data_IF_310797163617
#
_entry.id   IF_310797163617
#
_cell.length_a   1.000
_cell.length_b   1.000
_cell.length_c   1.000
_cell.angle_alpha   90.00
_cell.angle_beta   90.00
_cell.angle_gamma   90.00
#
_symmetry.space_group_name_H-M   'P 1'
#
loop_
_entity.id
_entity.type
_entity.pdbx_description
1 polymer ?
#
# COMPACT_ATOMS: atom_id res chain seq x y z
N UNK A 1 29.89 -5.07 7.02
CA UNK A 1 28.20 -5.36 7.29
C UNK A 1 27.11 -6.01 6.44
N UNK A 2 27.11 -7.66 6.33
CA UNK A 2 26.18 -7.41 5.35
C UNK A 2 24.97 -6.85 5.37
N UNK A 3 24.54 -6.20 3.98
CA UNK A 3 23.36 -5.27 4.75
C UNK A 3 21.79 -6.74 4.43
N UNK A 4 21.65 -6.56 5.46
CA UNK A 4 20.24 -7.58 5.86
C UNK A 4 18.89 -7.17 4.75
N UNK A 5 18.89 -8.09 3.91
CA UNK A 5 17.93 -8.09 2.94
C UNK A 5 16.64 -7.57 3.66
N UNK A 6 16.23 -7.13 3.16
CA UNK A 6 14.38 -6.55 4.26
C UNK A 6 13.07 -7.12 3.80
N UNK A 7 12.11 -7.14 4.34
CA UNK A 7 11.15 -8.04 3.86
C UNK A 7 10.21 -7.04 2.88
N UNK A 8 10.71 -5.64 3.22
CA UNK A 8 10.03 -4.88 2.09
C UNK A 8 10.16 -5.10 0.82
N UNK A 9 11.84 -5.17 0.67
CA UNK A 9 12.53 -5.90 -0.47
C UNK A 9 11.62 -7.00 -1.56
N UNK A 10 11.42 -7.93 -0.11
CA UNK A 10 10.87 -9.26 -0.93
C UNK A 10 9.51 -9.23 -1.13
N UNK A 11 8.83 -8.31 -0.55
CA UNK A 11 7.55 -7.65 -0.85
C UNK A 11 7.34 -6.95 -2.17
N UNK A 12 8.25 -6.26 -2.67
CA UNK A 12 8.63 -5.34 -4.10
C UNK A 12 8.42 -6.74 -5.10
N UNK A 13 9.85 -7.74 -5.03
CA UNK A 13 9.64 -8.86 -5.76
C UNK A 13 8.40 -8.90 -6.00
N UNK A 14 7.80 -9.94 -4.91
CA UNK A 14 6.43 -10.15 -5.06
C UNK A 14 5.45 -9.27 -6.14
N UNK A 15 5.20 -8.23 -6.00
CA UNK A 15 3.95 -7.52 -6.73
C UNK A 15 4.74 -7.42 -7.77
N UNK A 16 6.09 -6.94 -8.24
CA UNK A 16 6.56 -7.51 -9.96
C UNK A 16 6.73 -8.33 -10.25
N UNK A 17 6.43 -9.69 -9.71
CA UNK A 17 6.66 -11.53 -10.15
C UNK A 17 4.89 -11.12 -10.38
N UNK A 18 4.13 -10.51 -9.32
CA UNK A 18 2.65 -10.86 -9.86
C UNK A 18 2.12 -9.89 -11.35
N UNK A 19 2.92 -8.59 -10.95
CA UNK A 19 2.80 -7.94 -12.36
C UNK A 19 2.99 -8.49 -13.86
N UNK A 20 4.37 -9.14 -13.52
CA UNK A 20 4.73 -9.96 -14.70
C UNK A 20 4.03 -11.26 -15.09
N UNK A 21 3.89 -11.95 -14.25
CA UNK A 21 2.58 -13.02 -14.46
C UNK A 21 1.05 -12.34 -15.11
N UNK A 22 0.85 -11.37 -14.91
CA UNK A 22 -0.30 -10.46 -15.31
C UNK A 22 -0.15 -9.90 -16.97
N UNK A 23 0.93 -9.69 -17.38
CA UNK A 23 1.63 -9.31 -18.22
C UNK A 23 1.57 -11.02 -19.56
N UNK A 24 2.00 -11.42 -19.48
CA UNK A 24 2.34 -12.92 -19.41
C UNK A 24 1.25 -13.63 -19.97
N UNK A 25 0.35 -13.55 -18.74
CA UNK A 25 -0.94 -15.02 -19.14
C UNK A 25 -1.97 -13.65 -19.14
N UNK A 26 -2.20 -12.54 -18.94
CA UNK A 26 -3.57 -11.85 -18.99
C UNK A 26 -4.15 -12.24 -20.31
N UNK A 27 -4.08 -12.86 -21.48
CA UNK A 27 -4.72 -12.56 -22.36
C UNK A 27 -4.54 -11.06 -23.60
N UNK A 28 -4.59 -11.31 -24.73
CA UNK A 28 -4.93 -10.20 -25.61
C UNK A 28 -3.58 -9.55 -26.08
N UNK A 29 -3.09 -8.23 -25.97
CA UNK A 29 -2.28 -7.75 -26.50
C UNK A 29 -1.19 -7.23 -24.95
N UNK A 30 -0.12 -7.58 -25.09
CA UNK A 30 0.50 -7.70 -23.63
C UNK A 30 1.22 -6.40 -23.72
N UNK A 31 1.58 -5.76 -25.02
CA UNK A 31 2.13 -4.52 -24.84
C UNK A 31 0.83 -3.62 -24.07
N UNK A 32 -0.22 -3.68 -24.59
CA UNK A 32 -1.64 -2.68 -23.80
C UNK A 32 -1.42 -3.33 -21.94
N UNK A 33 -1.42 -4.54 -22.26
CA UNK A 33 -1.71 -4.98 -20.82
C UNK A 33 0.21 -4.63 -19.57
N UNK A 34 0.74 -4.39 -20.39
CA UNK A 34 1.61 -3.69 -19.73
C UNK A 34 1.84 -2.40 -19.70
N UNK A 35 1.22 -1.62 -20.43
CA UNK A 35 1.22 0.02 -20.36
C UNK A 35 -0.10 0.05 -19.13
N UNK A 36 -1.36 -0.71 -19.36
CA UNK A 36 -2.83 0.15 -19.05
C UNK A 36 -2.84 -1.24 -17.73
N UNK A 37 -2.72 -2.20 -17.39
CA UNK A 37 -2.90 -3.58 -16.49
C UNK A 37 -4.08 -4.15 -16.42
N UNK A 38 -4.55 -3.84 -17.84
CA UNK A 38 -5.82 -5.09 -18.07
C UNK A 38 -5.29 -6.59 -17.78
N UNK A 39 -6.07 -7.47 -18.37
CA UNK A 39 -6.12 -9.07 -18.12
C UNK A 39 -6.10 -9.93 -16.99
N UNK A 40 -6.52 -11.24 -17.09
CA UNK A 40 -7.05 -11.98 -16.62
C UNK A 40 -7.01 -12.04 -15.00
N UNK A 41 -5.88 -12.10 -15.23
CA UNK A 41 -4.63 -12.33 -13.32
C UNK A 41 -5.41 -10.65 -12.83
N UNK A 42 -5.50 -9.54 -13.01
CA UNK A 42 -6.02 -8.63 -12.80
C UNK A 42 -7.53 -8.78 -12.47
N UNK A 43 -8.88 -9.41 -13.30
CA UNK A 43 -9.68 -9.61 -12.72
C UNK A 43 -10.36 -10.87 -12.14
N UNK A 44 -9.06 -11.82 -11.20
CA UNK A 44 -9.50 -13.03 -10.80
C UNK A 44 -8.76 -12.06 -9.24
N UNK A 45 -8.35 -10.90 -8.95
CA UNK A 45 -7.60 -10.04 -8.06
C UNK A 45 -8.14 -8.77 -7.83
N UNK A 46 -9.00 -8.27 -8.44
CA UNK A 46 -9.18 -7.08 -8.21
C UNK A 46 -10.30 -6.79 -7.08
N UNK A 47 -10.71 -6.05 -6.24
CA UNK A 47 -11.86 -6.24 -4.75
C UNK A 47 -12.75 -5.10 -5.61
N UNK A 48 -14.27 -5.82 -5.51
CA UNK A 48 -14.99 -5.02 -5.65
C UNK A 48 -16.16 -5.33 -4.41
N UNK A 49 -17.21 -4.65 -4.51
CA UNK A 49 -18.34 -4.81 -3.33
C UNK A 49 -19.09 -6.01 -3.84
N UNK A 50 -19.62 -6.40 -5.05
CA UNK A 50 -19.98 -7.63 -5.74
C UNK A 50 -19.71 -8.92 -5.31
N UNK A 51 -17.95 -8.76 -6.11
CA UNK A 51 -17.10 -9.86 -6.02
C UNK A 51 -16.83 -10.48 -4.38
N UNK A 52 -16.43 -9.71 -3.21
CA UNK A 52 -16.16 -9.81 -1.99
C UNK A 52 -17.65 -9.93 -1.50
N UNK A 53 -18.32 -9.33 -1.35
CA UNK A 53 -19.35 -9.09 -0.07
C UNK A 53 -20.45 -9.63 -0.54
N UNK A 54 -21.11 -9.78 -2.02
CA UNK A 54 -21.69 -10.36 -2.38
C UNK A 54 -22.12 -12.05 -2.60
N UNK A 55 -20.60 -12.09 -3.33
CA UNK A 55 -19.82 -13.18 -3.83
C UNK A 55 -19.39 -14.29 -3.12
N UNK A 56 -18.60 -13.93 -1.68
CA UNK A 56 -18.46 -14.22 -0.99
C UNK A 56 -16.55 -14.46 -1.08
N UNK A 57 -15.68 -13.92 -2.24
CA UNK A 57 -14.74 -13.74 -2.56
C UNK A 57 -13.80 -12.82 -2.27
N UNK A 58 -13.06 -13.10 -0.72
CA UNK A 58 -12.76 -12.44 0.47
C UNK A 58 -11.04 -12.49 -0.07
N UNK A 59 -10.59 -13.13 -0.44
CA UNK A 59 -9.04 -12.99 -1.15
C UNK A 59 -9.28 -11.96 -1.80
N UNK A 60 -9.79 -11.53 -2.72
CA UNK A 60 -9.50 -9.59 -3.39
C UNK A 60 -9.62 -8.78 -2.49
N UNK A 61 -9.45 -8.84 -0.99
CA UNK A 61 -9.50 -8.08 -0.42
C UNK A 61 -7.30 -7.86 -0.10
N UNK A 62 -6.68 -9.29 0.00
CA UNK A 62 -5.99 -9.34 -0.02
C UNK A 62 -5.25 -8.82 -1.44
N UNK A 63 -5.68 -9.77 -2.55
CA UNK A 63 -4.96 -9.66 -3.55
C UNK A 63 -4.83 -8.70 -4.57
N UNK A 64 -5.65 -7.78 -4.33
CA UNK A 64 -6.03 -6.17 -4.88
C UNK A 64 -4.85 -5.32 -4.57
N UNK A 65 -4.09 -5.62 -3.76
CA UNK A 65 -2.98 -4.88 -2.78
C UNK A 65 -1.83 -5.36 -3.59
N UNK A 66 -1.85 -6.36 -4.30
CA UNK A 66 -0.72 -6.53 -5.10
C UNK A 66 -0.62 -6.61 -6.68
N UNK A 67 -1.97 -5.93 -7.57
CA UNK A 67 -2.05 -5.85 -8.30
C UNK A 67 -2.05 -4.38 -9.21
N UNK A 68 -1.73 -4.16 -10.02
CA UNK A 68 -1.59 -2.62 -10.66
C UNK A 68 -1.97 -2.30 -12.07
N UNK A 69 -2.40 -1.32 -12.18
CA UNK A 69 -2.65 -0.36 -13.83
C UNK A 69 -1.40 0.21 -14.48
N UNK A 70 -0.68 -1.13 -14.89
CA UNK A 70 0.29 -0.72 -16.00
C UNK A 70 1.69 -0.25 -15.02
N UNK A 71 2.61 -0.43 -15.76
CA UNK A 71 4.18 -0.20 -15.90
C UNK A 71 4.40 1.39 -14.52
N UNK A 72 3.61 2.49 -14.70
CA UNK A 72 4.14 3.67 -14.33
C UNK A 72 3.12 3.61 -13.08
N UNK A 73 2.41 2.99 -12.74
CA UNK A 73 1.39 2.59 -11.50
C UNK A 73 2.37 2.19 -10.73
N UNK A 74 2.70 0.72 -10.96
CA UNK A 74 3.77 0.05 -10.51
C UNK A 74 5.06 0.47 -10.31
N UNK A 75 5.83 1.21 -11.11
CA UNK A 75 6.94 2.05 -10.47
C UNK A 75 7.04 2.74 -9.39
N UNK A 76 5.73 3.86 -9.61
CA UNK A 76 5.43 4.75 -8.33
C UNK A 76 5.24 3.95 -7.13
N UNK A 77 4.37 3.04 -7.21
CA UNK A 77 3.99 2.28 -5.88
C UNK A 77 5.50 1.64 -5.21
N UNK A 78 6.40 0.89 -6.39
CA UNK A 78 7.44 0.06 -5.78
C UNK A 78 8.27 1.65 -5.18
N UNK A 79 8.89 2.47 -5.29
CA UNK A 79 9.51 3.55 -5.40
C UNK A 79 8.65 3.86 -3.98
N UNK A 80 7.82 4.46 -3.91
CA UNK A 80 7.04 4.45 -2.38
C UNK A 80 7.20 3.42 -1.53
N UNK A 81 7.10 2.36 -1.53
CA UNK A 81 7.38 1.33 -0.81
C UNK A 81 8.39 1.07 -0.76
N UNK A 82 9.47 0.89 -0.93
CA UNK A 82 10.96 1.17 -1.23
C UNK A 82 11.25 1.58 0.43
N UNK A 83 10.68 3.30 -0.04
CA UNK A 83 10.96 4.47 0.77
C UNK A 83 10.51 4.09 2.38
N UNK A 84 9.29 3.94 2.53
CA UNK A 84 8.16 3.90 3.56
C UNK A 84 8.54 3.11 4.32
N UNK A 85 8.26 1.62 3.21
CA UNK A 85 8.14 0.42 4.36
C UNK A 85 9.03 0.12 4.84
N UNK A 86 10.68 0.21 3.99
CA UNK A 86 11.64 -0.04 4.91
C UNK A 86 12.04 0.69 5.87
N UNK A 87 11.37 2.15 6.13
CA UNK A 87 11.29 3.19 7.03
C UNK A 87 10.53 2.37 8.01
N UNK A 88 9.34 2.39 8.25
CA UNK A 88 8.45 1.03 9.19
C UNK A 88 9.17 0.13 9.59
N UNK A 89 9.64 -0.77 8.70
CA UNK A 89 10.47 -1.77 8.78
C UNK A 89 11.31 -1.97 9.68
N UNK A 90 12.25 -0.69 9.61
CA UNK A 90 13.34 -0.58 10.76
C UNK A 90 12.85 -0.19 11.92
N UNK A 91 12.08 0.76 11.59
CA UNK A 91 11.56 0.58 13.49
C UNK A 91 10.61 -0.30 13.79
N UNK A 92 10.14 -1.26 12.90
CA UNK A 92 8.76 -2.08 14.07
C UNK A 92 9.16 -3.37 13.34
N UNK A 93 10.02 -3.46 12.80
CA UNK A 93 10.56 -4.94 12.22
C UNK A 93 9.40 -5.80 11.32
N UNK A 94 10.45 -6.58 10.29
CA UNK A 94 9.46 -7.27 9.56
C UNK A 94 7.76 -8.01 9.54
N UNK A 95 7.83 -8.13 10.57
CA UNK A 95 6.52 -9.27 10.85
C UNK A 95 5.40 -8.08 11.21
N UNK A 96 5.51 -6.56 11.79
CA UNK A 96 4.85 -6.12 12.06
C UNK A 96 4.50 -5.11 10.92
N UNK A 97 5.32 -4.65 9.88
CA UNK A 97 5.37 -3.89 8.95
C UNK A 97 4.59 -4.97 7.91
N UNK A 98 4.68 -5.96 7.39
CA UNK A 98 3.88 -6.94 6.58
C UNK A 98 2.73 -6.91 7.18
N UNK A 99 2.30 -7.35 7.92
CA UNK A 99 1.08 -7.71 9.13
C UNK A 99 0.34 -6.11 9.04
N UNK A 100 0.94 -5.16 9.37
CA UNK A 100 -0.01 -3.35 9.05
C UNK A 100 0.03 -2.95 7.51
N UNK A 101 1.15 -3.88 6.37
CA UNK A 101 0.48 -3.45 5.14
C UNK A 101 -0.66 -3.98 4.63
N UNK A 102 -0.44 -5.92 4.84
CA UNK A 102 -1.89 -6.40 4.56
C UNK A 102 -2.99 -6.12 5.15
N UNK A 103 -2.94 -6.54 6.57
CA UNK A 103 -4.32 -6.14 7.11
C UNK A 103 -4.92 -4.46 7.33
N UNK A 104 -4.10 -3.44 6.69
CA UNK A 104 -4.10 -2.02 6.48
C UNK A 104 -4.78 -2.25 5.24
N UNK A 105 -4.26 -2.95 3.96
CA UNK A 105 -5.09 -3.06 2.57
C UNK A 105 -6.36 -3.44 2.85
N UNK A 106 -6.44 -4.82 3.34
CA UNK A 106 -7.94 -5.34 3.50
C UNK A 106 -8.81 -4.16 3.97
N UNK A 107 -8.52 -4.14 5.11
CA UNK A 107 -9.51 -2.74 5.79
C UNK A 107 -9.36 -1.99 4.72
N UNK A 108 -8.43 -1.30 4.17
CA UNK A 108 -8.80 0.09 3.20
C UNK A 108 -9.69 -0.11 2.30
N UNK A 109 -9.48 -1.47 1.20
CA UNK A 109 -10.20 -2.20 0.58
C UNK A 109 -12.02 -2.38 0.59
N UNK A 110 -11.95 -2.91 1.84
CA UNK A 110 -13.74 -3.77 2.42
C UNK A 110 -14.12 -1.80 2.45
N UNK A 111 -13.41 -0.60 3.26
CA UNK A 111 -14.01 0.29 3.71
C UNK A 111 -14.48 1.48 2.13
N UNK A 112 -13.54 0.67 1.00
CA UNK A 112 -13.68 1.50 -0.21
C UNK A 112 -14.66 1.00 -0.91
N UNK A 113 -15.02 -0.31 -0.88
CA UNK A 113 -16.51 -1.14 -1.85
C UNK A 113 -17.57 -0.87 -1.07
N UNK A 114 -17.64 -0.10 0.49
CA UNK A 114 -18.81 0.09 0.89
C UNK A 114 -19.41 1.80 0.26
N UNK A 115 -17.76 2.53 -0.05
CA UNK A 115 -18.16 3.97 -0.10
C UNK A 115 -18.54 3.71 -1.97
N UNK A 116 -18.16 2.80 -2.66
CA UNK A 116 -18.00 2.82 -4.08
C UNK A 116 -18.13 1.32 -3.97
N UNK A 117 -19.84 1.19 -4.07
CA UNK A 117 -20.27 -0.63 -4.41
C UNK A 117 -20.20 -0.60 -6.06
N UNK A 118 -20.35 0.06 -7.02
CA UNK A 118 -20.51 -0.20 -8.25
C UNK A 118 -18.86 0.05 -8.71
N UNK A 119 -17.65 0.14 -7.85
CA UNK A 119 -16.73 0.45 -8.18
C UNK A 119 -15.84 -1.22 -8.16
N UNK A 120 -14.63 -0.60 -8.66
CA UNK A 120 -13.51 -1.92 -8.37
C UNK A 120 -11.73 -1.01 -7.92
N UNK A 121 -11.26 -1.77 -7.27
CA UNK A 121 -10.21 -1.28 -6.68
C UNK A 121 -9.20 -2.22 -6.67
N UNK A 122 -7.41 -2.09 -7.32
CA UNK A 122 -6.71 -2.38 -6.82
C UNK A 122 -5.34 -1.18 -7.06
N UNK A 123 -4.17 -2.07 -6.33
CA UNK A 123 -2.86 -1.18 -5.95
C UNK A 123 -2.28 -0.94 -5.23
N UNK A 124 -0.81 -1.47 -4.59
CA UNK A 124 -0.02 -1.17 -3.41
C UNK A 124 -0.65 -0.34 -2.73
N UNK A 125 -0.93 1.07 -3.35
CA UNK A 125 -1.11 2.57 -2.80
C UNK A 125 -1.95 2.20 -1.25
N UNK A 126 -2.79 1.22 -1.55
CA UNK A 126 -3.80 1.08 0.01
C UNK A 126 -3.27 1.28 0.91
N UNK A 127 -2.16 -0.21 0.71
CA UNK A 127 -1.51 -0.28 2.33
C UNK A 127 -0.54 0.36 1.95
N UNK A 128 0.12 1.31 0.96
CA UNK A 128 1.37 2.01 1.55
C UNK A 128 0.95 3.18 1.84
N UNK A 129 -0.06 3.69 1.93
CA UNK A 129 -0.99 4.72 2.03
C UNK A 129 -1.60 4.83 3.91
N UNK A 130 -1.55 3.38 4.30
CA UNK A 130 -1.62 2.99 5.68
C UNK A 130 -0.17 2.58 6.44
N UNK A 131 1.01 2.61 5.55
CA UNK A 131 1.99 2.66 6.05
C UNK A 131 2.93 4.16 5.80
N UNK A 132 2.35 5.17 5.35
CA UNK A 132 2.68 6.48 5.34
C UNK A 132 2.09 7.24 6.82
N UNK A 133 0.63 6.85 7.01
CA UNK A 133 0.50 7.68 8.01
C UNK A 133 0.73 7.55 9.06
N UNK A 134 1.06 6.09 9.33
CA UNK A 134 1.35 5.59 10.78
C UNK A 134 3.00 5.90 10.42
N UNK A 135 3.66 5.94 9.48
CA UNK A 135 5.05 6.92 9.35
C UNK A 135 4.81 8.17 9.61
N UNK A 136 4.17 8.83 9.48
CA UNK A 136 4.03 10.47 10.02
C UNK A 136 3.61 10.22 11.18
N UNK A 137 3.20 9.63 11.94
CA UNK A 137 2.76 9.75 13.80
C UNK A 137 3.89 9.13 14.22
N UNK A 138 5.08 8.50 13.36
CA UNK A 138 6.32 8.10 14.34
C UNK A 138 7.23 9.38 13.98
N UNK A 139 6.93 9.90 12.87
CA UNK A 139 8.00 11.09 12.89
C UNK A 139 7.46 12.43 13.49
N UNK A 140 5.98 12.50 14.09
CA UNK A 140 5.78 13.25 14.82
C UNK A 140 5.31 13.29 16.25
N UNK A 141 5.69 11.76 16.47
CA UNK A 141 5.72 11.93 18.01
C UNK A 141 6.61 12.21 18.58
N UNK A 142 6.85 11.98 20.16
CA UNK A 142 7.90 12.49 21.00
C UNK A 142 8.90 11.61 21.06
N UNK A 143 10.20 12.53 20.28
CA UNK A 143 11.21 11.85 20.66
C UNK A 143 11.59 11.54 18.34
N UNK A 144 10.52 11.95 18.21
CA UNK A 144 11.08 11.93 16.18
C UNK A 144 11.24 13.49 16.19
N UNK A 145 11.77 13.12 14.90
CA UNK A 145 12.78 14.12 14.14
C UNK A 145 11.56 15.16 13.23
N UNK A 146 10.60 14.75 13.36
CA UNK A 146 10.02 15.40 11.99
C UNK A 146 10.43 15.23 10.63
N UNK A 147 9.80 15.75 9.53
CA UNK A 147 10.54 15.48 7.84
C UNK A 147 11.96 15.97 8.02
N UNK A 148 12.58 16.21 9.03
CA UNK A 148 14.24 16.41 9.06
C UNK A 148 14.70 14.50 8.80
N UNK A 149 13.85 13.54 9.58
CA UNK A 149 14.22 12.49 9.30
C UNK A 149 14.37 11.99 7.94
N UNK A 150 13.76 13.11 6.65
CA UNK A 150 13.48 12.57 5.23
C UNK A 150 14.73 13.28 4.72
N UNK A 151 15.72 12.82 4.10
CA UNK A 151 16.78 13.13 2.67
C UNK A 151 15.58 14.22 2.20
N UNK A 152 15.92 15.70 1.29
CA UNK A 152 15.07 16.18 0.67
C UNK A 152 14.67 15.44 -0.37
N UNK A 153 15.29 14.43 -1.18
CA UNK A 153 14.72 13.68 -2.00
C UNK A 153 13.05 12.80 -1.71
N UNK A 154 13.81 12.31 -0.49
CA UNK A 154 12.27 11.39 -0.18
C UNK A 154 11.19 12.51 0.10
N UNK A 155 11.76 13.52 0.57
CA UNK A 155 10.54 15.03 0.95
C UNK A 155 10.10 15.55 -0.29
N UNK A 156 10.57 15.34 -1.52
CA UNK A 156 10.35 15.89 -2.63
C UNK A 156 9.48 14.47 -3.20
N UNK A 157 10.16 13.41 -3.32
CA UNK A 157 9.16 12.56 -3.90
C UNK A 157 8.08 12.58 -3.15
N UNK A 158 7.67 12.05 -1.77
CA UNK A 158 7.14 11.94 -1.25
C UNK A 158 5.58 12.97 -1.43
N UNK A 159 5.61 14.16 -1.71
CA UNK A 159 4.89 15.09 -2.57
C UNK A 159 3.92 14.82 -3.54
N UNK A 160 5.36 14.15 -4.70
CA UNK A 160 4.97 14.07 -5.76
C UNK A 160 4.26 12.52 -5.94
N UNK A 161 4.40 11.75 -5.13
CA UNK A 161 3.48 10.42 -4.82
C UNK A 161 1.94 10.83 -4.47
N UNK A 162 1.97 11.65 -3.58
CA UNK A 162 0.60 12.07 -2.87
C UNK A 162 0.16 12.97 -3.93
N UNK A 163 0.66 14.01 -4.63
CA UNK A 163 -0.15 14.54 -5.43
C UNK A 163 -0.64 13.60 -7.33
N UNK A 164 0.23 12.76 -7.33
CA UNK A 164 -0.08 12.20 -9.02
C UNK A 164 -0.60 11.53 -8.05
N UNK A 165 -1.01 10.70 -7.23
CA UNK A 165 -2.20 9.94 -6.68
C UNK A 165 -3.74 10.53 -6.67
N UNK A 166 -3.62 12.16 -6.81
CA UNK A 166 -4.84 12.67 -6.64
C UNK A 166 -5.55 12.66 -8.26
N UNK A 167 -4.76 12.98 -9.54
CA UNK A 167 -5.27 12.64 -10.85
C UNK A 167 -5.72 11.57 -11.42
N UNK A 168 -5.57 10.72 -10.23
CA UNK A 168 -6.27 9.11 -10.56
C UNK A 168 -7.39 9.08 -10.14
N UNK A 169 -8.51 10.26 -10.05
CA UNK A 169 -9.78 10.07 -10.13
C UNK A 169 -10.05 9.89 -7.77
N UNK A 170 -11.41 10.45 -8.24
CA UNK A 170 -12.06 10.27 -6.74
C UNK A 170 -11.89 9.42 -6.10
N UNK A 171 -12.25 7.90 -6.54
CA UNK A 171 -11.96 7.34 -5.83
C UNK A 171 -10.77 6.47 -5.42
N UNK A 172 -9.48 6.44 -6.04
CA UNK A 172 -8.14 7.04 -5.27
C UNK A 172 -7.49 7.71 -4.43
N UNK A 173 -8.23 8.93 -4.69
CA UNK A 173 -8.29 10.00 -3.28
C UNK A 173 -9.02 9.60 -2.00
N UNK A 174 -10.16 8.67 -2.09
CA UNK A 174 -11.07 8.47 -1.06
C UNK A 174 -10.46 6.95 -0.43
N UNK A 175 -10.04 6.18 -1.43
CA UNK A 175 -8.63 4.97 -1.08
C UNK A 175 -7.65 5.39 -0.23
N UNK A 176 -6.74 6.29 -0.64
CA UNK A 176 -5.61 7.09 -0.01
C UNK A 176 -6.15 7.43 1.24
N UNK A 177 -6.73 8.22 1.51
CA UNK A 177 -7.65 8.73 2.78
C UNK A 177 -7.68 8.13 3.60
N UNK A 178 -8.57 7.03 3.43
CA UNK A 178 -9.30 5.98 3.97
C UNK A 178 -8.09 5.00 4.54
N UNK A 179 -6.82 4.69 3.49
CA UNK A 179 -5.70 4.26 3.83
C UNK A 179 -4.48 5.06 5.15
N UNK A 180 -4.19 5.89 4.71
CA UNK A 180 -3.94 6.89 5.38
C UNK A 180 -4.25 7.08 7.16
N UNK A 181 -5.57 7.79 7.17
CA UNK A 181 -6.35 7.60 8.44
C UNK A 181 -6.31 5.94 9.10
N UNK A 182 -6.53 4.89 8.71
CA UNK A 182 -6.23 3.76 9.07
C UNK A 182 -4.55 3.71 9.84
N UNK A 183 -3.84 4.19 9.11
CA UNK A 183 -1.95 4.05 9.47
C UNK A 183 -1.86 5.36 10.27
N UNK A 184 -2.65 6.28 10.97
CA UNK A 184 -2.50 7.17 12.00
C UNK A 184 -3.18 6.47 13.03
N UNK A 185 -4.48 5.92 13.04
CA UNK A 185 -4.86 5.03 13.76
C UNK A 185 -4.03 4.17 14.28
N UNK A 186 -3.60 2.99 13.82
CA UNK A 186 -2.49 2.37 14.17
C UNK A 186 -1.01 3.06 15.02
N UNK A 187 -0.65 4.10 13.81
CA UNK A 187 0.67 4.52 14.83
C UNK A 187 0.39 5.06 16.15
N UNK A 188 -0.85 5.85 16.66
CA UNK A 188 -1.43 6.06 17.42
C UNK A 188 -1.69 4.23 19.14
N UNK A 189 -1.89 3.72 18.21
CA UNK A 189 -2.40 2.53 19.12
C UNK A 189 -0.76 2.03 19.45
N UNK A 190 0.09 1.65 18.84
CA UNK A 190 1.38 1.60 18.41
C UNK A 190 2.40 1.94 19.68
N UNK A 191 2.11 3.49 19.23
CA UNK A 191 3.13 4.04 20.60
C UNK A 191 2.48 4.41 21.70
N UNK A 192 0.82 4.43 21.96
CA UNK A 192 0.48 4.12 23.26
C UNK A 192 0.83 2.81 23.99
N UNK A 193 0.69 1.89 23.38
CA UNK A 193 0.83 0.39 24.04
C UNK A 193 2.74 0.79 24.45
N UNK A 194 3.68 1.09 23.49
CA UNK A 194 5.18 1.10 23.69
C UNK A 194 5.18 2.12 25.01
N UNK A 195 4.62 3.08 25.48
CA UNK A 195 4.50 3.71 26.87
C UNK A 195 4.15 3.07 27.55
N UNK A 196 2.92 2.12 27.58
CA UNK A 196 2.40 1.50 28.88
C UNK A 196 3.46 0.93 29.12
N UNK A 197 4.12 -0.23 28.53
CA UNK A 197 4.65 -1.49 28.39
C UNK A 197 5.95 -0.80 29.50
N UNK A 198 6.78 0.80 29.60
CA UNK A 198 8.12 1.56 30.17
C UNK A 198 7.80 1.76 31.32
N UNK A 199 6.34 1.82 31.74
CA UNK A 199 6.02 1.97 33.64
C UNK A 199 5.41 0.63 34.19
N UNK A 200 5.20 -0.28 33.72
CA UNK A 200 5.06 -1.69 34.42
C UNK A 200 6.30 -2.70 34.55
#
# INVERSE_FOLDING_TARGET
MKKRKLATFYMAIAIVLVFIINVALGGGNRFWIFLTGGGYVKDYGEASFKLVLEQGQWWRFLTCGYLHMGVFHLVGNMAALEMIGTRVERKLGPVKMLVIYNLGTMLTAFLWCLVFPEGWTIGASLGIFVLLGMLCVMLFSKGGKGLTELSRYERGYLVFYVIAGCFLGIGTIVGHLIGFVIGILVGFAIIKMHLQGRTG
#
